data_IF_074326624768
#
_entry.id   IF_074326624768
#
_cell.length_a   1.000
_cell.length_b   1.000
_cell.length_c   1.000
_cell.angle_alpha   90.00
_cell.angle_beta   90.00
_cell.angle_gamma   90.00
#
_symmetry.space_group_name_H-M   'P 1'
#
loop_
_entity.id
_entity.type
_entity.pdbx_description
1 polymer ?
#
# COMPACT_ATOMS: atom_id res chain seq x y z
N UNK A 1 6.44 29.68 5.26
CA UNK A 1 4.90 29.26 5.92
C UNK A 1 4.86 28.05 4.65
N UNK A 2 4.84 28.08 3.84
CA UNK A 2 4.29 27.13 2.98
C UNK A 2 5.18 26.33 2.49
N UNK A 3 6.34 26.53 2.69
CA UNK A 3 7.28 25.27 2.78
C UNK A 3 7.18 24.54 3.36
N UNK A 4 7.01 24.92 5.20
CA UNK A 4 7.12 23.90 6.68
C UNK A 4 5.85 23.06 6.23
N UNK A 5 4.31 23.51 5.83
CA UNK A 5 3.27 23.43 5.06
C UNK A 5 3.89 21.81 4.28
N UNK A 6 3.96 22.14 3.14
CA UNK A 6 4.90 20.99 2.25
C UNK A 6 5.19 20.07 2.16
N UNK A 7 6.52 20.38 3.13
CA UNK A 7 7.61 19.36 4.18
C UNK A 7 6.50 18.74 5.18
N UNK A 8 5.44 18.98 5.59
CA UNK A 8 4.69 18.26 6.71
C UNK A 8 4.05 17.42 5.93
N UNK A 9 3.16 17.67 4.68
CA UNK A 9 2.27 16.99 3.84
C UNK A 9 3.22 15.72 3.32
N UNK A 10 4.47 15.77 2.38
CA UNK A 10 5.09 15.05 1.92
C UNK A 10 5.77 13.86 2.67
N UNK A 11 5.70 14.62 4.54
CA UNK A 11 6.14 12.88 5.18
C UNK A 11 4.81 12.83 5.78
N UNK A 12 3.81 13.49 6.30
CA UNK A 12 2.48 12.49 6.24
C UNK A 12 2.44 11.73 5.14
N UNK A 13 2.25 12.08 3.98
CA UNK A 13 1.91 11.45 2.40
C UNK A 13 2.59 9.69 2.52
N UNK A 14 3.94 10.27 3.15
CA UNK A 14 5.34 9.08 3.28
C UNK A 14 4.59 8.05 4.02
N UNK A 15 4.92 8.38 5.33
CA UNK A 15 4.32 7.29 6.38
C UNK A 15 2.90 6.94 5.95
N UNK A 16 2.10 7.63 5.79
CA UNK A 16 0.79 7.24 5.89
C UNK A 16 0.51 6.03 4.71
N UNK A 17 1.38 6.19 3.27
CA UNK A 17 1.35 5.79 2.02
C UNK A 17 1.71 4.43 2.99
N UNK A 18 3.30 4.41 3.58
CA UNK A 18 3.45 3.26 3.76
C UNK A 18 2.56 2.23 4.30
N UNK A 19 2.28 2.83 5.79
CA UNK A 19 0.96 2.30 6.50
C UNK A 19 -0.32 1.24 5.99
N UNK A 20 -0.73 2.53 5.21
CA UNK A 20 -1.86 2.08 3.98
C UNK A 20 -1.45 0.43 2.99
N UNK A 21 -0.25 1.05 2.60
CA UNK A 21 0.04 -0.13 1.86
C UNK A 21 0.47 -1.66 2.59
N UNK A 22 1.28 -1.76 3.91
CA UNK A 22 1.26 -2.56 4.19
C UNK A 22 -0.16 -2.89 5.00
N UNK A 23 -0.99 -2.24 5.83
CA UNK A 23 -2.23 -2.71 5.60
C UNK A 23 -3.14 -3.77 4.64
N UNK A 24 -3.06 -2.95 3.27
CA UNK A 24 -3.10 -3.84 2.03
C UNK A 24 -2.47 -4.96 1.94
N UNK A 25 -0.98 -4.92 1.95
CA UNK A 25 -0.95 -6.82 2.15
C UNK A 25 -1.36 -7.63 3.02
N UNK A 26 -1.66 -7.16 4.30
CA UNK A 26 -1.83 -7.62 5.04
C UNK A 26 -3.64 -8.30 4.71
N UNK A 27 -4.58 -7.18 4.17
CA UNK A 27 -5.70 -7.87 4.08
C UNK A 27 -5.26 -8.67 2.82
N UNK A 28 -4.62 -8.48 1.49
CA UNK A 28 -4.41 -9.33 0.50
C UNK A 28 -4.19 -10.65 1.05
N UNK A 29 -3.34 -10.27 1.38
CA UNK A 29 -2.73 -12.14 2.42
C UNK A 29 -3.37 -12.89 3.16
N UNK A 30 -3.75 -12.30 4.13
CA UNK A 30 -5.58 -12.64 4.91
C UNK A 30 -6.40 -13.60 4.12
N UNK A 31 -6.82 -12.90 3.10
CA UNK A 31 -7.74 -13.40 1.99
C UNK A 31 -6.97 -14.68 0.78
N UNK A 32 -5.66 -14.16 0.68
CA UNK A 32 -4.86 -15.32 -0.09
C UNK A 32 -5.05 -16.85 0.56
N UNK A 33 -4.35 -16.79 1.66
CA UNK A 33 -4.35 -17.35 2.59
C UNK A 33 -5.61 -18.76 2.79
N UNK A 34 -6.99 -17.49 3.58
CA UNK A 34 -7.59 -18.59 3.50
C UNK A 34 -8.66 -18.85 2.50
N UNK A 35 -8.64 -18.53 1.13
CA UNK A 35 -9.23 -19.31 0.02
C UNK A 35 -7.77 -20.57 -0.87
N UNK A 36 -7.09 -20.19 -0.30
CA UNK A 36 -5.89 -21.74 -0.20
C UNK A 36 -6.64 -22.95 0.63
N UNK A 37 -6.26 -22.28 2.20
CA UNK A 37 -6.95 -23.15 2.53
C UNK A 37 -8.01 -24.22 2.32
N UNK A 38 -9.34 -23.31 2.10
CA UNK A 38 -10.16 -23.79 1.65
C UNK A 38 -10.22 -25.28 0.67
N UNK A 39 -9.51 -24.65 -0.46
CA UNK A 39 -9.16 -25.46 -1.61
C UNK A 39 -7.96 -26.53 -1.23
N UNK A 40 -6.77 -26.31 0.02
CA UNK A 40 -6.84 -27.27 0.14
C UNK A 40 -7.36 -28.41 0.97
N UNK A 41 -8.80 -27.90 1.80
CA UNK A 41 -9.40 -28.82 2.49
C UNK A 41 -10.25 -30.14 1.37
N UNK A 42 -10.78 -29.16 0.39
CA UNK A 42 -11.26 -29.32 -0.98
C UNK A 42 -10.96 -30.62 -1.52
N UNK A 43 -9.53 -30.96 -1.32
CA UNK A 43 -8.48 -31.92 -2.26
C UNK A 43 -7.92 -31.20 -3.44
N UNK A 44 -7.92 -29.80 -3.71
CA UNK A 44 -7.78 -29.54 -4.91
C UNK A 44 -6.32 -28.81 -4.97
N UNK A 45 -5.13 -28.98 -5.67
CA UNK A 45 -3.86 -29.05 -5.68
C UNK A 45 -3.34 -27.71 -6.31
N UNK A 46 -4.38 -26.75 -7.06
CA UNK A 46 -3.88 -25.74 -7.46
C UNK A 46 -4.35 -24.53 -6.97
N UNK A 47 -3.92 -23.55 -6.98
CA UNK A 47 -4.29 -22.17 -6.36
C UNK A 47 -5.65 -21.89 -7.00
N UNK A 48 -6.41 -22.02 -6.44
CA UNK A 48 -7.68 -21.37 -6.63
C UNK A 48 -7.77 -20.03 -7.35
N UNK A 49 -8.55 -19.49 -8.89
CA UNK A 49 -8.42 -18.47 -9.25
C UNK A 49 -9.22 -17.22 -8.07
N UNK A 50 -10.01 -18.01 -7.46
CA UNK A 50 -10.23 -17.30 -6.23
C UNK A 50 -9.61 -16.36 -5.39
N UNK A 51 -8.37 -16.80 -5.24
CA UNK A 51 -7.56 -16.20 -4.05
C UNK A 51 -6.87 -14.99 -4.47
N UNK A 52 -6.83 -15.17 -5.27
CA UNK A 52 -5.96 -13.43 -6.18
C UNK A 52 -6.87 -12.75 -6.97
N UNK A 53 -8.00 -12.97 -7.59
CA UNK A 53 -9.06 -12.66 -8.26
C UNK A 53 -10.28 -12.69 -7.35
N UNK A 54 -10.87 -12.99 -6.22
CA UNK A 54 -11.88 -12.53 -5.45
C UNK A 54 -11.89 -11.47 -5.00
N UNK A 55 -13.21 -10.88 -4.49
CA UNK A 55 -13.28 -9.72 -3.98
C UNK A 55 -12.37 -9.19 -2.88
N UNK A 56 -12.23 -9.84 -1.78
CA UNK A 56 -10.94 -9.68 -0.95
C UNK A 56 -10.06 -9.58 -1.30
N UNK A 57 -9.42 -10.10 -2.43
CA UNK A 57 -7.66 -10.21 -2.79
C UNK A 57 -8.32 -9.03 -3.66
N UNK A 58 -8.71 -7.83 -4.17
CA UNK A 58 -8.90 -7.31 -4.95
C UNK A 58 -8.72 -5.48 -4.57
N UNK A 59 -9.58 -6.16 -3.27
CA UNK A 59 -9.57 -4.89 -1.79
C UNK A 59 -8.60 -4.73 -1.35
N UNK A 60 -7.67 -6.01 -1.10
CA UNK A 60 -6.02 -5.69 -0.85
C UNK A 60 -5.29 -4.67 -1.61
N UNK A 61 -5.64 -5.33 -3.03
CA UNK A 61 -4.63 -4.40 -4.20
C UNK A 61 -5.33 -3.44 -4.15
N UNK A 62 -6.51 -2.38 -4.12
CA UNK A 62 -6.89 -1.30 -4.42
C UNK A 62 -5.95 -0.58 -2.91
N UNK A 63 -6.44 -0.91 -1.94
CA UNK A 63 -5.85 -0.18 -0.13
C UNK A 63 -4.17 -0.29 -0.59
N UNK A 64 -3.35 -1.29 -1.68
CA UNK A 64 -1.92 -0.96 -1.61
C UNK A 64 -1.77 -0.18 -3.12
N UNK A 65 -2.83 0.10 -3.98
CA UNK A 65 -2.49 1.17 -4.68
C UNK A 65 -3.06 2.46 -4.25
N UNK A 66 -3.85 2.70 -2.94
CA UNK A 66 -3.67 4.08 -2.91
C UNK A 66 -2.25 4.29 -1.48
N UNK A 67 -2.37 3.83 -1.13
CA UNK A 67 -0.97 3.44 -0.27
C UNK A 67 0.53 4.01 -0.93
N UNK A 68 0.35 3.24 -2.43
CA UNK A 68 1.11 3.86 -3.44
C UNK A 68 1.31 4.71 -4.40
N UNK A 69 0.05 5.82 -4.45
CA UNK A 69 -0.64 6.50 -4.85
C UNK A 69 -0.22 8.03 -4.48
N UNK A 70 -0.34 7.62 -2.90
CA UNK A 70 0.02 8.25 -1.37
C UNK A 70 1.44 8.70 -1.41
N UNK A 71 2.61 7.47 -1.86
CA UNK A 71 4.03 7.64 -1.84
C UNK A 71 4.15 8.36 -2.97
N UNK A 72 3.75 8.32 -4.42
CA UNK A 72 3.87 9.10 -5.34
C UNK A 72 3.65 10.84 -5.19
N UNK A 73 2.06 10.60 -5.22
CA UNK A 73 2.54 12.11 -3.77
C UNK A 73 3.35 12.24 -3.45
N UNK A 74 3.50 11.72 -2.40
CA UNK A 74 4.61 12.34 -1.39
C UNK A 74 6.13 12.88 -2.10
N UNK A 75 6.66 12.03 -3.64
CA UNK A 75 7.77 12.07 -4.12
C UNK A 75 7.46 13.70 -4.97
N UNK A 76 6.16 13.49 -5.67
CA UNK A 76 5.99 14.42 -6.57
C UNK A 76 6.19 15.82 -5.43
N UNK A 77 5.39 16.00 -4.25
CA UNK A 77 5.62 17.33 -3.50
C UNK A 77 7.12 17.25 -3.06
N UNK A 78 7.90 16.64 -2.91
CA UNK A 78 9.22 16.60 -2.15
C UNK A 78 10.37 17.30 -3.53
N UNK A 79 9.88 17.00 -4.94
CA UNK A 79 10.58 17.25 -6.07
C UNK A 79 10.54 18.81 -6.01
N UNK A 80 9.34 19.34 -5.92
CA UNK A 80 9.46 21.06 -5.88
C UNK A 80 9.88 21.89 -4.52
N UNK A 81 10.42 21.28 -3.59
CA UNK A 81 10.73 21.18 -2.05
C UNK A 81 12.33 21.86 -2.83
N UNK A 82 12.86 22.91 -2.06
CA UNK A 82 13.87 23.77 -2.38
C UNK A 82 14.94 22.64 -1.54
N UNK A 83 16.56 22.13 -2.06
CA UNK A 83 17.09 21.36 -1.24
C UNK A 83 18.07 21.92 -0.18
N UNK A 84 17.33 22.05 1.19
CA UNK A 84 18.05 22.86 2.37
C UNK A 84 18.94 21.71 2.66
N UNK A 85 20.49 21.96 2.21
CA UNK A 85 21.37 20.85 3.48
C UNK A 85 21.30 21.19 4.87
N UNK A 86 21.18 19.54 5.21
CA UNK A 86 21.34 19.55 6.48
C UNK A 86 22.24 20.80 7.66
N UNK A 87 21.87 21.73 8.28
CA UNK A 87 22.05 22.49 9.12
C UNK A 87 23.43 21.66 9.92
N UNK A 88 24.56 21.82 9.63
CA UNK A 88 26.08 22.02 9.98
C UNK A 88 26.09 21.81 11.45
#
# INVERSE_FOLDING_TARGET
MLFYIASTVATLLKFAGVAVAVVGVGYFGFYFIAENARSARRGESAVPAGAWQGVGAKKGFSIIAVGGVMLIASFLVALVLPDIPPAR
#
